data_IF_712203858278
#
_entry.id   IF_712203858278
#
_cell.length_a   1.000
_cell.length_b   1.000
_cell.length_c   1.000
_cell.angle_alpha   90.00
_cell.angle_beta   90.00
_cell.angle_gamma   90.00
#
_symmetry.space_group_name_H-M   'P 1'
#
loop_
_entity.id
_entity.type
_entity.pdbx_description
1 polymer ?
#
# COMPACT_ATOMS: atom_id res chain seq x y z
N UNK A 1 80.19 -18.42 33.14
CA UNK A 1 79.40 -17.39 33.04
C UNK A 1 78.07 -17.59 32.49
N UNK A 2 76.92 -16.65 32.16
CA UNK A 2 75.96 -16.94 32.43
C UNK A 2 75.14 -16.81 30.84
N UNK A 3 74.19 -17.33 30.50
CA UNK A 3 72.72 -16.63 30.61
C UNK A 3 71.77 -17.79 30.68
N UNK A 4 71.03 -17.87 32.22
CA UNK A 4 69.34 -17.91 32.12
C UNK A 4 68.29 -17.16 31.65
N UNK A 5 67.89 -17.94 30.20
CA UNK A 5 66.50 -17.29 29.77
C UNK A 5 65.20 -17.66 29.82
N UNK A 6 64.12 -17.21 29.97
CA UNK A 6 62.82 -18.15 30.13
C UNK A 6 62.29 -17.75 29.43
N UNK A 7 61.72 -18.61 28.48
CA UNK A 7 61.36 -18.53 27.13
C UNK A 7 59.32 -18.06 27.85
N UNK A 8 59.11 -17.09 27.99
CA UNK A 8 58.14 -16.71 28.04
C UNK A 8 57.02 -17.14 26.63
N UNK A 9 56.16 -18.34 26.74
CA UNK A 9 55.33 -18.67 25.77
C UNK A 9 54.06 -17.61 25.89
N UNK A 10 54.17 -16.57 24.52
CA UNK A 10 52.77 -15.92 24.88
C UNK A 10 51.76 -16.48 23.93
N UNK A 11 50.85 -17.27 24.77
CA UNK A 11 49.32 -17.71 24.17
C UNK A 11 48.40 -16.26 23.02
N UNK A 12 48.54 -16.61 21.98
CA UNK A 12 48.18 -15.85 21.08
C UNK A 12 46.58 -16.18 20.80
N UNK A 13 45.77 -15.92 22.22
CA UNK A 13 44.43 -16.15 21.65
C UNK A 13 43.87 -15.39 20.80
N UNK A 14 43.26 -16.54 19.88
CA UNK A 14 41.67 -16.32 18.57
C UNK A 14 41.48 -14.81 18.49
N UNK A 15 41.53 -14.52 17.74
CA UNK A 15 40.95 -13.08 17.67
C UNK A 15 39.33 -12.73 16.87
N UNK A 16 38.35 -13.48 17.92
CA UNK A 16 37.12 -13.34 17.57
C UNK A 16 36.58 -12.67 16.72
N UNK A 17 36.27 -12.62 15.03
CA UNK A 17 35.84 -11.29 14.58
C UNK A 17 34.28 -10.87 14.76
N UNK A 18 34.27 -9.50 14.70
CA UNK A 18 33.42 -8.71 15.36
C UNK A 18 31.86 -9.49 14.44
N UNK A 19 31.38 -9.80 15.44
CA UNK A 19 29.68 -10.41 15.25
C UNK A 19 29.51 -9.03 14.23
N UNK A 20 28.62 -9.89 13.30
CA UNK A 20 28.26 -8.71 12.19
C UNK A 20 26.42 -7.64 12.93
N UNK A 21 26.55 -6.73 13.61
CA UNK A 21 25.57 -6.19 13.50
C UNK A 21 24.40 -6.33 13.32
N UNK A 22 23.21 -7.08 13.93
CA UNK A 22 22.22 -7.02 13.03
C UNK A 22 21.55 -5.80 12.57
N UNK A 23 21.84 -5.74 10.87
CA UNK A 23 21.22 -4.12 10.26
C UNK A 23 19.91 -4.97 10.94
N UNK A 24 18.98 -4.33 11.01
CA UNK A 24 17.41 -4.42 10.72
C UNK A 24 17.50 -3.77 9.39
N UNK A 25 16.86 -4.78 8.26
CA UNK A 25 16.71 -4.68 7.16
C UNK A 25 15.39 -3.95 6.71
N UNK A 26 15.38 -2.71 7.10
CA UNK A 26 14.12 -2.27 6.50
C UNK A 26 13.79 -3.27 5.19
N UNK A 27 12.37 -3.73 5.13
CA UNK A 27 11.92 -3.99 3.87
C UNK A 27 12.20 -3.76 2.75
N UNK A 28 12.95 -4.13 1.90
CA UNK A 28 13.45 -3.25 0.69
C UNK A 28 11.71 -3.93 0.10
N UNK A 29 10.73 -2.76 -0.32
CA UNK A 29 9.73 -3.00 -0.73
C UNK A 29 9.95 -3.66 -1.95
N UNK A 30 9.06 -4.52 -2.79
CA UNK A 30 9.79 -5.52 -3.88
C UNK A 30 8.50 -4.08 -4.68
N UNK A 31 9.20 -4.01 -5.91
CA UNK A 31 8.88 -2.90 -6.71
C UNK A 31 7.01 -3.26 -7.33
N UNK A 32 6.35 -2.23 -6.98
CA UNK A 32 5.00 -2.45 -7.32
C UNK A 32 5.07 -2.50 -9.39
N UNK A 33 3.85 -3.02 -9.14
CA UNK A 33 4.07 -3.74 -10.54
C UNK A 33 2.92 -2.06 -11.48
N UNK A 34 3.15 -2.34 -12.76
CA UNK A 34 2.84 -1.10 -13.10
C UNK A 34 1.75 -0.20 -13.08
N UNK A 35 0.53 -1.12 -12.68
CA UNK A 35 -0.75 -0.75 -12.65
C UNK A 35 -1.09 -0.38 -11.24
N UNK A 36 -0.49 -0.91 -10.03
CA UNK A 36 -0.26 -0.66 -8.84
C UNK A 36 0.36 0.83 -8.19
N UNK A 37 1.49 0.78 -9.31
CA UNK A 37 2.12 2.25 -9.07
C UNK A 37 0.73 3.21 -9.84
N UNK A 38 0.60 2.63 -10.83
CA UNK A 38 -0.04 3.98 -11.29
C UNK A 38 -1.43 4.10 -10.63
N UNK A 39 -2.42 3.52 -9.80
CA UNK A 39 -3.23 3.74 -8.95
C UNK A 39 -2.77 4.44 -7.50
N UNK A 40 -1.92 4.06 -7.39
CA UNK A 40 -0.64 4.60 -6.06
C UNK A 40 -0.97 5.79 -6.20
N UNK A 41 -0.28 6.59 -7.87
CA UNK A 41 0.11 7.93 -8.15
C UNK A 41 -0.77 9.04 -8.19
N UNK A 42 -1.97 7.71 -8.94
CA UNK A 42 -3.47 8.74 -8.93
C UNK A 42 -4.38 8.57 -7.35
N UNK A 43 -3.82 8.10 -6.76
CA UNK A 43 -4.53 8.20 -5.14
C UNK A 43 -3.27 8.82 -4.33
N UNK A 44 -2.66 9.57 -4.88
CA UNK A 44 -1.66 10.34 -3.64
C UNK A 44 -1.97 11.45 -3.53
N UNK A 45 -3.11 12.44 -3.87
CA UNK A 45 -3.71 13.43 -3.85
C UNK A 45 -4.51 13.45 -2.82
N UNK A 46 -4.90 12.08 -2.61
CA UNK A 46 -6.40 12.14 -1.23
C UNK A 46 -6.00 11.36 0.34
N UNK A 47 -4.65 11.27 0.05
CA UNK A 47 -4.12 10.60 0.78
C UNK A 47 -3.58 11.41 2.16
N UNK A 48 -4.31 10.97 3.44
CA UNK A 48 -4.69 12.29 4.57
C UNK A 48 -3.50 13.03 4.99
N UNK A 49 -2.23 12.22 5.09
CA UNK A 49 -0.96 13.35 5.28
C UNK A 49 -0.75 13.98 4.37
N UNK A 50 -1.15 14.23 3.17
CA UNK A 50 -0.92 15.18 2.19
C UNK A 50 -1.62 16.88 2.80
N UNK A 51 -2.34 16.46 4.00
CA UNK A 51 -3.55 17.70 4.53
C UNK A 51 -3.06 17.55 5.85
N UNK A 52 -2.60 16.91 6.42
CA UNK A 52 -2.33 17.32 7.48
C UNK A 52 -0.80 17.55 8.18
N UNK A 53 -0.63 18.95 8.41
CA UNK A 53 0.51 19.79 9.05
C UNK A 53 1.45 18.47 9.69
N UNK A 54 0.85 17.94 10.24
CA UNK A 54 1.56 17.05 11.76
C UNK A 54 1.00 15.47 11.43
N UNK A 55 1.14 14.89 10.24
CA UNK A 55 0.75 13.53 9.75
C UNK A 55 2.20 13.50 8.99
N UNK A 56 2.95 12.43 9.69
CA UNK A 56 4.26 11.67 9.45
C UNK A 56 3.53 10.87 8.90
N UNK A 57 3.70 10.38 7.55
CA UNK A 57 3.77 8.86 6.81
C UNK A 57 3.94 7.94 8.03
N UNK A 58 3.07 7.12 8.57
CA UNK A 58 3.55 6.33 9.45
C UNK A 58 3.25 4.79 8.27
N UNK A 59 4.49 3.99 8.35
CA UNK A 59 4.92 2.74 7.77
C UNK A 59 2.95 1.72 7.79
N UNK A 60 2.79 2.05 8.48
CA UNK A 60 1.17 1.44 8.44
C UNK A 60 0.33 1.76 7.24
N UNK A 61 0.18 3.51 7.21
CA UNK A 61 -0.68 4.35 6.45
C UNK A 61 0.11 3.25 4.80
N UNK A 62 1.64 3.57 4.94
CA UNK A 62 2.12 3.61 3.84
C UNK A 62 2.06 2.33 3.37
N UNK A 63 1.71 0.79 4.06
CA UNK A 63 1.57 -0.34 4.17
C UNK A 63 -0.09 -0.70 3.23
N UNK A 64 -0.95 -0.13 3.76
CA UNK A 64 -2.55 0.20 3.95
C UNK A 64 -2.93 0.57 2.84
N UNK A 65 -2.43 1.76 2.21
CA UNK A 65 -1.98 2.16 0.48
C UNK A 65 -1.95 1.40 -0.59
N UNK A 66 -0.16 0.65 -0.35
CA UNK A 66 0.18 -0.69 -0.91
C UNK A 66 -1.08 -1.63 -1.43
N UNK A 67 -1.43 -2.26 -0.30
CA UNK A 67 -2.25 -2.85 0.14
C UNK A 67 -3.56 -3.09 -1.24
N UNK A 68 -3.87 -1.51 -0.65
CA UNK A 68 -5.73 -0.97 -1.18
C UNK A 68 -4.99 -0.98 -3.28
N UNK A 69 -4.26 -0.49 -3.22
CA UNK A 69 -3.79 -0.71 -4.85
C UNK A 69 -3.56 -1.78 -5.41
N UNK A 70 -3.10 -2.92 -4.41
CA UNK A 70 -3.11 -4.59 -5.35
C UNK A 70 -4.45 -5.18 -5.35
N UNK A 71 -5.61 -4.49 -4.12
CA UNK A 71 -6.52 -5.14 -4.24
C UNK A 71 -7.33 -4.71 -4.97
N UNK A 72 -7.25 -3.02 -5.36
CA UNK A 72 -7.63 -2.52 -6.81
C UNK A 72 -7.29 -3.57 -7.63
N UNK A 73 -6.51 -3.25 -7.87
CA UNK A 73 -5.45 -3.76 -9.59
C UNK A 73 -5.61 -5.80 -9.60
N UNK A 74 -6.38 -5.92 -8.52
CA UNK A 74 -6.57 -7.44 -8.26
C UNK A 74 -8.34 -7.55 -8.88
N UNK A 75 -8.98 -6.74 -8.68
CA UNK A 75 -10.10 -6.62 -8.92
C UNK A 75 -10.61 -6.05 -10.61
N UNK A 76 -9.83 -5.00 -10.85
CA UNK A 76 -9.37 -4.51 -12.24
C UNK A 76 -8.98 -5.54 -13.25
N UNK A 77 -8.49 -6.69 -12.97
CA UNK A 77 -7.61 -7.72 -13.58
C UNK A 77 -8.68 -8.72 -13.64
N UNK A 78 -9.36 -9.07 -12.27
CA UNK A 78 -10.23 -10.13 -12.55
C UNK A 78 -11.44 -9.81 -13.31
N UNK A 79 -12.07 -8.52 -13.12
CA UNK A 79 -13.03 -8.16 -13.92
C UNK A 79 -13.15 -7.77 -15.40
N UNK A 80 -11.88 -7.55 -15.73
CA UNK A 80 -11.86 -6.43 -17.09
C UNK A 80 -11.29 -8.19 -17.94
N UNK A 81 -10.60 -9.04 -17.70
CA UNK A 81 -9.95 -10.46 -18.12
C UNK A 81 -11.04 -10.90 -18.90
N UNK A 82 -11.86 -10.92 -18.27
CA UNK A 82 -13.75 -11.56 -18.82
C UNK A 82 -13.69 -10.83 -19.96
N UNK A 83 -13.63 -9.54 -19.98
CA UNK A 83 -13.89 -8.73 -21.39
C UNK A 83 -12.92 -8.62 -22.71
N UNK A 84 -11.70 -9.48 -22.39
CA UNK A 84 -10.71 -9.67 -23.07
C UNK A 84 -9.71 -8.50 -23.74
N UNK A 85 -9.81 -7.74 -22.97
CA UNK A 85 -8.90 -6.46 -22.87
C UNK A 85 -7.55 -6.24 -21.95
N UNK A 86 -6.50 -6.27 -22.48
CA UNK A 86 -5.66 -5.79 -21.77
C UNK A 86 -6.01 -4.88 -20.96
N UNK A 87 -5.70 -4.68 -19.80
CA UNK A 87 -5.96 -3.36 -19.18
C UNK A 87 -4.67 -2.43 -18.88
N UNK A 88 -3.69 -1.62 -19.44
CA UNK A 88 -2.83 -0.70 -19.50
C UNK A 88 -3.00 0.33 -18.55
N UNK A 89 -2.07 0.97 -17.76
CA UNK A 89 -1.62 2.35 -16.73
C UNK A 89 -2.79 3.32 -17.48
N UNK A 90 -2.69 3.77 -18.70
CA UNK A 90 -3.43 4.72 -18.92
C UNK A 90 -5.01 4.32 -18.96
N UNK A 91 -5.85 3.03 -19.06
CA UNK A 91 -6.75 2.39 -18.82
C UNK A 91 -7.74 3.35 -17.69
N UNK A 92 -6.59 3.38 -16.94
CA UNK A 92 -6.93 4.32 -15.30
C UNK A 92 -6.84 5.54 -15.24
N UNK A 93 -8.50 5.73 -14.65
CA UNK A 93 -8.88 7.40 -14.66
C UNK A 93 -9.36 7.45 -13.75
N UNK A 94 -9.08 8.63 -12.33
CA UNK A 94 -9.99 8.66 -11.00
C UNK A 94 -10.37 9.88 -11.24
N UNK A 95 -11.69 10.01 -10.93
CA UNK A 95 -12.77 10.96 -10.94
C UNK A 95 -12.86 11.44 -9.29
N UNK A 96 -13.14 12.85 -8.86
CA UNK A 96 -13.55 13.10 -7.60
C UNK A 96 -14.79 14.27 -7.68
N UNK A 97 -15.70 14.42 -6.65
CA UNK A 97 -16.69 15.26 -6.74
C UNK A 97 -16.41 15.77 -5.67
N UNK A 98 -16.83 17.48 -5.56
CA UNK A 98 -17.01 17.97 -4.56
C UNK A 98 -15.49 18.08 -3.81
N UNK A 99 -14.40 17.99 -3.72
CA UNK A 99 -13.14 17.96 -3.27
C UNK A 99 -12.85 18.85 -2.81
N UNK A 100 -12.66 20.18 -3.46
CA UNK A 100 -12.78 21.56 -2.43
C UNK A 100 -14.09 21.96 -1.37
N UNK A 101 -14.76 21.27 -1.25
CA UNK A 101 -15.82 21.43 -0.57
C UNK A 101 -15.05 20.40 0.69
N UNK A 102 -14.97 19.14 0.62
CA UNK A 102 -14.41 18.38 1.70
C UNK A 102 -13.24 18.85 2.01
N UNK A 103 -12.72 19.41 1.64
CA UNK A 103 -11.22 20.09 2.12
C UNK A 103 -11.62 21.15 3.00
N UNK A 104 -12.50 22.20 2.83
CA UNK A 104 -12.59 23.34 3.32
C UNK A 104 -14.15 22.48 4.94
N UNK A 105 -14.49 21.39 4.81
CA UNK A 105 -15.49 20.53 5.76
C UNK A 105 -16.76 21.39 5.47
N UNK A 106 -16.84 21.71 4.52
CA UNK A 106 -18.05 22.20 4.10
C UNK A 106 -19.44 20.71 3.16
N UNK A 107 -19.07 19.48 3.50
CA UNK A 107 -19.58 18.36 2.85
C UNK A 107 -18.33 17.30 2.09
N UNK A 108 -19.79 16.31 2.06
CA UNK A 108 -18.66 14.93 1.56
C UNK A 108 -17.92 14.90 0.42
N UNK A 109 -17.23 14.00 0.25
CA UNK A 109 -16.52 13.97 -1.09
C UNK A 109 -16.90 12.90 -2.27
N UNK A 110 -16.95 12.34 -3.24
CA UNK A 110 -17.73 11.69 -4.06
C UNK A 110 -15.99 11.54 -4.78
N UNK A 111 -15.56 9.76 -4.73
CA UNK A 111 -14.46 9.45 -5.41
C UNK A 111 -14.77 8.38 -5.83
N UNK A 112 -13.91 7.76 -7.58
CA UNK A 112 -14.19 6.85 -7.90
C UNK A 112 -13.03 6.51 -9.00
N UNK A 113 -12.80 5.54 -9.36
CA UNK A 113 -12.14 5.15 -10.04
C UNK A 113 -12.57 3.91 -11.25
N UNK A 114 -12.17 4.24 -12.11
CA UNK A 114 -12.59 3.90 -13.49
C UNK A 114 -11.66 3.57 -14.23
N UNK A 115 -11.86 2.77 -15.29
CA UNK A 115 -10.82 1.30 -16.09
C UNK A 115 -12.37 1.51 -17.42
N UNK A 116 -11.33 2.30 -18.30
CA UNK A 116 -11.52 2.22 -20.00
C UNK A 116 -11.79 0.90 -20.93
N UNK A 117 -12.47 0.16 -20.45
CA UNK A 117 -13.04 -1.00 -21.11
C UNK A 117 -13.22 -0.99 -22.94
N UNK A 118 -13.58 -2.51 -23.80
CA UNK A 118 -13.98 -2.30 -24.37
C UNK A 118 -14.94 -1.47 -24.53
N UNK A 119 -15.16 -0.59 -25.14
CA UNK A 119 -16.36 0.28 -25.93
C UNK A 119 -17.25 1.10 -25.07
N UNK A 120 -16.93 0.97 -23.26
CA UNK A 120 -17.73 1.64 -22.10
C UNK A 120 -16.36 2.10 -21.21
N UNK A 121 -16.59 2.86 -20.58
CA UNK A 121 -16.06 3.07 -19.14
C UNK A 121 -16.53 2.33 -18.35
N UNK A 122 -15.84 1.70 -17.43
CA UNK A 122 -16.70 0.97 -16.11
C UNK A 122 -16.10 1.62 -14.65
N UNK A 123 -17.03 1.83 -13.87
CA UNK A 123 -16.77 1.65 -12.82
C UNK A 123 -16.42 0.85 -11.79
N UNK A 124 -15.30 0.68 -11.65
CA UNK A 124 -14.74 -0.39 -10.77
C UNK A 124 -15.08 -0.01 -8.77
N UNK A 125 -14.77 0.75 -8.38
CA UNK A 125 -14.98 1.73 -7.35
C UNK A 125 -15.39 2.81 -6.79
N UNK A 126 -16.39 3.14 -6.22
CA UNK A 126 -16.96 4.52 -5.67
C UNK A 126 -17.26 4.42 -4.70
N UNK A 127 -16.68 5.40 -3.86
CA UNK A 127 -16.78 6.32 -2.30
C UNK A 127 -17.93 7.38 -2.13
N UNK A 128 -18.22 7.39 -1.42
CA UNK A 128 -18.87 8.56 -0.62
C UNK A 128 -18.11 8.79 0.70
N UNK A 129 -17.00 9.61 1.19
CA UNK A 129 -16.30 10.09 2.05
C UNK A 129 -16.94 11.53 3.03
N UNK A 130 -16.94 10.94 4.37
CA UNK A 130 -17.89 12.25 5.08
C UNK A 130 -16.80 13.12 5.39
N UNK A 131 -17.30 14.38 6.61
CA UNK A 131 -16.15 14.97 6.37
C UNK A 131 -15.42 14.34 7.44
N UNK A 132 -14.08 14.57 7.95
CA UNK A 132 -12.96 14.33 9.39
C UNK A 132 -13.24 12.65 8.74
N UNK A 133 -13.61 11.91 7.67
CA UNK A 133 -12.97 10.31 7.60
C UNK A 133 -11.83 10.70 6.66
N UNK A 134 -10.90 8.96 6.28
CA UNK A 134 -10.40 9.04 6.09
C UNK A 134 -10.72 8.54 4.60
N UNK A 135 -10.06 8.85 2.98
CA UNK A 135 -10.52 8.42 1.78
C UNK A 135 -9.78 7.29 1.63
N UNK A 136 -8.59 6.63 1.98
CA UNK A 136 -7.87 5.24 2.14
C UNK A 136 -8.94 4.39 2.85
N UNK A 137 -9.22 4.86 3.39
CA UNK A 137 -10.10 3.62 4.52
C UNK A 137 -11.52 3.11 4.06
N UNK A 138 -12.17 4.66 3.74
CA UNK A 138 -13.77 4.54 2.55
C UNK A 138 -13.16 3.35 1.56
N UNK A 139 -12.10 3.54 1.02
CA UNK A 139 -11.67 2.67 -0.25
C UNK A 139 -11.16 1.50 -0.01
N UNK A 140 -10.34 1.04 1.37
CA UNK A 140 -10.32 -0.05 1.76
C UNK A 140 -11.48 -0.72 1.84
N UNK A 141 -12.52 -0.22 2.64
CA UNK A 141 -13.26 -1.01 3.21
C UNK A 141 -14.40 -1.21 1.78
N UNK A 142 -14.26 -0.33 0.96
CA UNK A 142 -15.36 -0.81 -0.05
C UNK A 142 -14.63 -2.09 -1.16
N UNK A 143 -13.29 -2.00 -1.55
CA UNK A 143 -12.57 -3.12 -1.67
C UNK A 143 -13.01 -4.03 -1.07
N UNK A 144 -12.47 -4.39 0.51
CA UNK A 144 -13.01 -5.41 0.79
C UNK A 144 -14.06 -6.00 1.13
N UNK A 145 -15.02 -5.54 0.68
CA UNK A 145 -16.49 -5.91 0.21
C UNK A 145 -16.56 -6.47 -0.93
N UNK A 146 -15.88 -5.84 -2.07
CA UNK A 146 -16.06 -6.79 -3.33
C UNK A 146 -14.88 -7.92 -3.83
N UNK A 147 -13.80 -7.81 -2.49
CA UNK A 147 -12.59 -8.62 -2.63
C UNK A 147 -13.43 -9.98 -1.57
N UNK A 148 -14.28 -9.88 -0.61
CA UNK A 148 -14.65 -11.12 0.21
C UNK A 148 -15.41 -11.75 -0.19
N UNK A 149 -15.79 -11.62 -1.88
CA UNK A 149 -16.20 -13.01 -2.29
C UNK A 149 -15.62 -13.62 -3.08
N UNK A 150 -14.12 -13.61 -3.16
CA UNK A 150 -13.33 -14.42 -3.31
C UNK A 150 -13.06 -15.25 -2.11
N UNK A 151 -13.04 -15.16 -0.95
CA UNK A 151 -12.98 -15.71 0.03
C UNK A 151 -14.18 -16.36 0.67
N UNK A 152 -14.76 -17.12 0.36
CA UNK A 152 -15.86 -17.59 1.34
C UNK A 152 -16.07 -17.94 2.65
N UNK A 153 -14.63 -18.70 2.90
CA UNK A 153 -14.49 -19.55 4.25
C UNK A 153 -13.96 -18.46 4.95
N UNK A 154 -13.87 -17.44 5.11
CA UNK A 154 -13.40 -16.50 5.74
C UNK A 154 -14.71 -15.75 6.13
N UNK A 155 -15.67 -15.69 5.71
CA UNK A 155 -17.04 -15.62 6.08
C UNK A 155 -17.62 -16.90 6.89
N UNK A 156 -17.69 -16.70 7.87
CA UNK A 156 -18.48 -16.90 9.28
C UNK A 156 -18.94 -15.99 9.67
N UNK A 157 -20.34 -16.03 9.76
CA UNK A 157 -21.57 -15.35 9.95
C UNK A 157 -20.89 -15.10 11.61
N UNK A 158 -20.16 -14.40 12.24
CA UNK A 158 -20.56 -13.77 13.37
C UNK A 158 -20.83 -12.26 13.43
N UNK A 159 -22.49 -11.94 13.23
CA UNK A 159 -23.29 -10.75 13.92
C UNK A 159 -24.25 -10.43 13.15
N UNK A 160 -25.16 -11.43 13.30
CA UNK A 160 -26.83 -10.78 13.45
C UNK A 160 -27.23 -11.49 15.08
#
# INVERSE_FOLDING_TARGET
MPLSGPYHYRSISPTQPPNPATQAHKPTQAPAAPLEQRILDLLYPYRDECFSADADVSVVDERKAMILCENIAFFIRHTQSSFGKIIETNDISLASRNWCGFKASTGPVGIGIFVNGIGATHNILRVRVEPNESVIDSLMTQIDGMVQGFFPELWNGHDM
#
